data_IF_365836369755
#
_entry.id   IF_365836369755
#
_cell.length_a   1.000
_cell.length_b   1.000
_cell.length_c   1.000
_cell.angle_alpha   90.00
_cell.angle_beta   90.00
_cell.angle_gamma   90.00
#
_symmetry.space_group_name_H-M   'P 1'
#
loop_
_entity.id
_entity.type
_entity.pdbx_description
1 polymer ?
#
# COMPACT_ATOMS: atom_id res chain seq x y z
N UNK A 1 16.43 9.98 -7.52
CA UNK A 1 15.21 10.94 -7.52
C UNK A 1 14.08 9.97 -6.76
N UNK A 2 14.29 10.51 -5.18
CA UNK A 2 13.25 9.40 -4.14
C UNK A 2 12.22 9.76 -4.75
N UNK A 3 11.71 10.28 -5.40
CA UNK A 3 10.43 10.37 -5.91
C UNK A 3 9.88 9.06 -6.90
N UNK A 4 11.08 9.52 -8.01
CA UNK A 4 10.89 8.20 -9.00
C UNK A 4 11.01 6.79 -8.68
N UNK A 5 12.15 6.52 -7.59
CA UNK A 5 12.28 5.27 -6.70
C UNK A 5 11.31 4.60 -6.42
N UNK A 6 10.17 5.48 -5.52
CA UNK A 6 8.68 5.39 -4.76
C UNK A 6 7.59 4.67 -5.92
N UNK A 7 7.49 5.66 -7.11
CA UNK A 7 7.00 4.67 -8.53
C UNK A 7 7.51 3.27 -8.52
N UNK A 8 8.83 3.72 -9.31
CA UNK A 8 9.36 2.57 -9.69
C UNK A 8 9.19 1.38 -8.80
N UNK A 9 9.12 1.40 -7.65
CA UNK A 9 9.21 0.24 -6.80
C UNK A 9 7.66 -0.09 -6.45
N UNK A 10 6.47 0.70 -6.40
CA UNK A 10 5.42 0.20 -6.51
C UNK A 10 4.85 -0.68 -7.60
N UNK A 11 5.44 -0.01 -8.93
CA UNK A 11 5.03 -0.34 -10.42
C UNK A 11 5.47 -1.61 -9.79
N UNK A 12 6.98 -1.93 -9.89
CA UNK A 12 7.01 -3.94 -9.86
C UNK A 12 6.08 -4.49 -8.42
N UNK A 13 6.01 -3.98 -7.63
CA UNK A 13 4.93 -4.61 -6.90
C UNK A 13 3.58 -4.67 -7.33
N UNK A 14 2.91 -3.82 -8.42
CA UNK A 14 1.73 -4.00 -8.94
C UNK A 14 2.07 -4.77 -9.78
N UNK A 15 3.00 -5.10 -10.99
CA UNK A 15 3.28 -6.24 -11.62
C UNK A 15 3.21 -7.44 -11.19
N UNK A 16 3.35 -7.89 -10.13
CA UNK A 16 3.39 -8.89 -9.28
C UNK A 16 1.77 -9.45 -8.66
N UNK A 17 1.22 -8.27 -8.23
CA UNK A 17 -0.15 -8.37 -7.64
C UNK A 17 -0.72 -7.02 -7.66
N UNK A 18 -2.51 -6.91 -7.68
CA UNK A 18 -3.51 -6.19 -7.98
C UNK A 18 -3.25 -4.96 -7.23
N UNK A 19 -3.65 -5.86 -6.16
CA UNK A 19 -3.45 -5.25 -4.19
C UNK A 19 -2.06 -5.40 -3.80
N UNK A 20 -0.98 -4.39 -3.34
CA UNK A 20 -0.10 -4.26 -2.30
C UNK A 20 -0.28 -4.11 -0.90
N UNK A 21 -0.41 -5.49 -0.50
CA UNK A 21 -0.11 -5.37 0.96
C UNK A 21 0.73 -4.68 1.74
N UNK A 22 0.13 -3.31 2.32
CA UNK A 22 1.01 -2.84 3.50
C UNK A 22 1.21 -2.99 5.10
N UNK A 23 2.13 -2.89 5.46
CA UNK A 23 2.19 -2.82 7.11
C UNK A 23 2.30 -1.22 6.96
N UNK A 24 2.91 -0.60 8.80
CA UNK A 24 3.08 0.63 9.28
C UNK A 24 3.68 1.46 8.16
N UNK A 25 5.01 0.47 8.11
CA UNK A 25 5.87 1.23 7.60
C UNK A 25 6.15 1.47 6.02
N UNK A 26 5.36 0.30 5.12
CA UNK A 26 5.12 1.08 3.92
C UNK A 26 3.99 1.75 3.76
N UNK A 27 3.01 1.66 4.94
CA UNK A 27 2.23 2.61 4.51
C UNK A 27 2.35 4.11 5.14
N UNK A 28 3.48 4.41 5.80
CA UNK A 28 3.93 5.77 6.28
C UNK A 28 5.37 6.54 5.06
N UNK A 29 5.89 5.13 4.62
CA UNK A 29 6.57 5.34 3.67
C UNK A 29 6.00 6.01 2.17
N UNK A 30 4.70 5.22 1.81
CA UNK A 30 3.79 5.32 0.35
C UNK A 30 2.94 6.21 0.28
N UNK A 31 1.84 6.24 1.44
CA UNK A 31 0.73 6.51 1.45
C UNK A 31 1.31 8.59 2.21
N UNK A 32 1.65 8.08 3.30
CA UNK A 32 1.88 9.26 3.90
C UNK A 32 3.40 10.47 4.15
N UNK A 33 4.18 9.67 3.51
CA UNK A 33 5.64 10.65 3.52
C UNK A 33 5.52 11.36 2.22
N UNK A 34 5.95 12.74 2.28
CA UNK A 34 6.44 13.04 0.60
C UNK A 34 7.35 12.63 -0.25
N UNK A 35 7.73 12.56 -1.04
CA UNK A 35 7.44 13.49 -2.24
C UNK A 35 6.51 12.52 -2.92
N UNK A 36 5.43 12.89 -3.24
CA UNK A 36 4.55 12.07 -4.16
C UNK A 36 3.55 12.32 -5.72
N UNK A 37 3.14 11.96 -6.02
CA UNK A 37 2.73 12.30 -8.00
C UNK A 37 1.51 11.13 -7.86
N UNK A 38 1.18 10.79 -7.46
CA UNK A 38 0.26 9.52 -7.76
C UNK A 38 -1.01 9.48 -6.33
N UNK A 39 -2.15 9.10 -6.76
CA UNK A 39 -3.50 8.81 -5.59
C UNK A 39 -3.01 7.64 -5.26
N UNK A 40 -3.75 7.37 -3.88
CA UNK A 40 -3.82 5.60 -3.65
C UNK A 40 -5.26 5.54 -3.00
N UNK A 41 -5.21 4.89 -3.44
CA UNK A 41 -6.97 3.75 -2.55
C UNK A 41 -6.72 3.06 -1.29
N UNK A 42 -7.09 2.77 -0.31
CA UNK A 42 -6.32 1.86 0.79
C UNK A 42 -7.71 1.43 1.18
N UNK A 43 -7.91 0.19 1.44
CA UNK A 43 -8.69 -0.63 2.47
C UNK A 43 -8.46 -0.62 3.15
N UNK A 44 -8.79 -0.28 4.45
CA UNK A 44 -8.28 -0.98 5.88
C UNK A 44 -9.63 -2.09 5.99
N UNK A 45 -8.84 -3.09 7.10
CA UNK A 45 -9.71 -4.94 6.78
C UNK A 45 -8.71 -5.35 8.18
N UNK A 46 -9.72 -6.39 7.99
CA UNK A 46 -9.07 -7.48 9.70
C UNK A 46 -9.25 -8.40 9.27
N UNK A 47 -9.06 -9.39 7.64
CA UNK A 47 -9.02 -10.25 6.96
C UNK A 47 -8.43 -11.98 8.16
N UNK A 48 -7.94 -11.51 9.12
CA UNK A 48 -7.38 -12.85 10.11
C UNK A 48 -8.50 -13.36 10.74
N UNK A 49 -8.51 -15.06 10.05
CA UNK A 49 -9.56 -15.63 11.14
C UNK A 49 -10.75 -15.04 12.29
N UNK A 50 -9.49 -15.33 13.40
CA UNK A 50 -9.69 -15.09 14.73
C UNK A 50 -10.16 -13.52 14.88
N UNK A 51 -10.70 -13.08 13.89
CA UNK A 51 -11.52 -11.45 13.91
C UNK A 51 -12.74 -11.56 14.00
N UNK A 52 -13.05 -12.95 13.04
CA UNK A 52 -14.60 -12.93 12.41
C UNK A 52 -15.25 -11.92 11.72
N UNK A 53 -14.63 -11.07 11.24
CA UNK A 53 -15.20 -9.78 10.24
C UNK A 53 -15.98 -10.46 9.35
N UNK A 54 -16.99 -10.33 9.23
CA UNK A 54 -17.84 -10.71 7.62
C UNK A 54 -17.84 -9.75 6.64
N UNK A 55 -17.93 -8.53 7.10
CA UNK A 55 -17.89 -7.39 6.18
C UNK A 55 -16.32 -7.12 5.33
N UNK A 56 -15.49 -6.64 6.83
CA UNK A 56 -13.98 -6.75 6.42
C UNK A 56 -13.41 -8.10 5.46
#
# INVERSE_FOLDING_TARGET
>A
NLLAEKVEQMMEWSSRRSVIRMNGDKFRRFVKAPPRNYSVIVMFTALQPQRQCSVC
#
